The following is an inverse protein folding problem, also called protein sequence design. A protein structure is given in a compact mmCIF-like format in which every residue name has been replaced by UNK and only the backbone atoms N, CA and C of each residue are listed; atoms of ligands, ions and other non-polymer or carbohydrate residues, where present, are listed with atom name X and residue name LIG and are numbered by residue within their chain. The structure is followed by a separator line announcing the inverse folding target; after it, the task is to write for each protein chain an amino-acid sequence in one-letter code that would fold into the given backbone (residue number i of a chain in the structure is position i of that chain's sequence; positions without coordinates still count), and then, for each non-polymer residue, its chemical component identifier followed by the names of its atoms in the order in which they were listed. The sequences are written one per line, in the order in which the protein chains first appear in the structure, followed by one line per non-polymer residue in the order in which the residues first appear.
data_IF_174959664090
#
_entry.id   IF_174959664090
#
_cell.length_a   1.000
_cell.length_b   1.000
_cell.length_c   1.000
_cell.angle_alpha   90.00
_cell.angle_beta   90.00
_cell.angle_gamma   90.00
#
_symmetry.space_group_name_H-M   'P 1'
#
loop_
_entity.id
_entity.type
_entity.pdbx_description
1 polymer ?
#
# COMPACT_ATOMS: atom_id res chain seq x y z
N UNK A 1 1.62 -13.03 -28.73
CA UNK A 1 1.61 -13.91 -27.52
C UNK A 1 1.45 -12.64 -26.64
N UNK A 2 0.51 -12.40 -25.77
CA UNK A 2 0.68 -11.01 -24.57
C UNK A 2 1.24 -11.75 -23.19
N UNK A 3 1.07 -11.15 -22.64
CA UNK A 3 1.41 -11.77 -21.12
C UNK A 3 0.84 -10.52 -20.03
N UNK A 4 0.08 -10.70 -18.70
CA UNK A 4 -0.41 -10.25 -18.00
C UNK A 4 0.76 -10.43 -16.84
N UNK A 5 1.02 -9.11 -16.43
CA UNK A 5 2.24 -9.31 -15.08
C UNK A 5 1.72 -8.59 -14.01
N UNK A 6 1.40 -9.83 -13.04
CA UNK A 6 1.09 -9.14 -11.60
C UNK A 6 2.22 -8.26 -10.81
N UNK A 7 1.91 -6.94 -9.83
CA UNK A 7 3.11 -6.22 -9.42
C UNK A 7 2.51 -6.22 -8.39
N UNK A 8 3.58 -6.02 -7.20
CA UNK A 8 3.23 -5.20 -5.79
C UNK A 8 3.93 -4.59 -5.40
N UNK A 9 3.68 -3.29 -4.95
CA UNK A 9 4.19 -2.16 -4.22
C UNK A 9 3.88 -2.30 -2.60
N UNK A 10 5.10 -1.71 -1.92
CA UNK A 10 4.84 -1.53 -0.78
C UNK A 10 4.45 -0.09 -0.39
N UNK A 11 3.70 -0.24 0.61
CA UNK A 11 2.76 1.88 0.72
C UNK A 11 2.65 1.82 1.96
N UNK A 12 3.63 2.99 2.84
CA UNK A 12 3.72 3.54 4.02
C UNK A 12 2.84 4.49 4.19
N UNK A 13 2.57 4.94 5.26
CA UNK A 13 1.43 6.05 6.02
C UNK A 13 1.70 6.41 6.79
N UNK A 14 1.19 7.52 7.03
CA UNK A 14 1.46 8.65 8.34
C UNK A 14 -0.03 8.99 8.82
N UNK A 15 0.18 9.48 10.27
CA UNK A 15 -0.92 9.86 11.06
C UNK A 15 -0.73 10.56 11.97
N UNK A 16 -1.26 12.18 12.42
CA UNK A 16 -0.66 12.95 13.22
C UNK A 16 -2.07 12.59 14.38
N UNK A 17 -1.30 12.57 15.46
CA UNK A 17 -2.33 12.25 17.02
C UNK A 17 -1.59 12.76 17.99
N UNK A 18 -2.81 13.40 18.47
CA UNK A 18 -2.12 14.47 20.29
C UNK A 18 -2.35 13.43 21.77
N UNK A 19 -1.44 13.05 21.97
CA UNK A 19 -1.26 12.27 22.68
C UNK A 19 0.02 13.07 23.65
N UNK A 20 -0.03 12.60 25.21
CA UNK A 20 0.68 12.67 25.81
C UNK A 20 2.60 12.33 26.05
N UNK A 21 3.03 11.24 24.94
CA UNK A 21 4.06 10.04 25.34
C UNK A 21 3.87 9.58 23.72
N UNK A 22 5.20 9.09 23.38
CA UNK A 22 5.04 8.16 22.52
C UNK A 22 4.29 7.12 22.32
N UNK A 23 4.25 6.45 23.49
CA UNK A 23 3.65 4.63 23.89
C UNK A 23 2.40 5.00 23.63
N UNK A 24 1.48 6.22 24.43
CA UNK A 24 0.25 6.61 23.98
C UNK A 24 0.03 7.21 22.37
N UNK A 25 0.83 7.69 22.04
CA UNK A 25 0.87 8.26 20.32
C UNK A 25 0.52 6.56 19.39
N UNK A 26 1.37 5.94 20.01
CA UNK A 26 1.49 4.19 19.11
C UNK A 26 -0.13 3.54 19.44
N UNK A 27 -0.52 3.53 20.59
CA UNK A 27 -1.68 3.09 21.12
C UNK A 27 -3.04 3.65 20.57
N UNK A 28 -2.65 5.33 20.33
CA UNK A 28 -4.11 5.71 19.95
C UNK A 28 -4.39 5.47 18.27
N UNK A 29 -2.73 5.30 17.16
CA UNK A 29 -2.73 5.17 15.58
C UNK A 29 -3.18 4.15 15.51
N UNK A 30 -2.89 2.69 16.55
CA UNK A 30 -3.33 1.57 15.90
C UNK A 30 -4.50 1.19 15.94
N UNK A 31 -5.52 2.48 17.22
CA UNK A 31 -6.91 2.24 16.63
C UNK A 31 -7.82 3.23 15.90
N UNK A 32 -7.18 3.62 15.14
CA UNK A 32 -7.62 4.41 14.00
C UNK A 32 -7.63 4.32 12.68
N UNK A 33 -8.96 4.32 11.90
CA UNK A 33 -9.25 3.72 10.91
C UNK A 33 -8.20 3.98 9.73
N UNK A 34 -8.21 2.85 8.33
CA UNK A 34 -6.91 3.39 7.71
C UNK A 34 -7.32 4.31 7.02
N UNK A 35 -8.23 4.98 7.14
CA UNK A 35 -8.51 6.00 6.07
C UNK A 35 -8.66 7.19 6.51
N UNK A 36 -7.72 7.10 7.37
CA UNK A 36 -7.64 8.65 8.63
C UNK A 36 -5.57 8.93 8.00
N UNK A 37 -5.33 7.76 7.88
CA UNK A 37 -4.02 8.01 7.27
C UNK A 37 -3.33 8.67 6.09
N UNK A 38 -2.27 9.36 5.79
CA UNK A 38 -1.89 9.77 4.87
C UNK A 38 -0.85 8.83 4.15
N UNK A 39 -0.83 8.74 2.83
CA UNK A 39 -0.13 8.07 2.33
C UNK A 39 0.95 8.91 1.99
N UNK A 40 2.11 8.16 1.99
CA UNK A 40 3.51 8.86 1.95
C UNK A 40 4.16 8.54 0.53
N UNK A 41 4.14 9.28 -0.11
CA UNK A 41 4.88 9.27 -2.17
C UNK A 41 6.25 9.36 -1.68
N UNK A 42 6.40 7.99 -1.88
CA UNK A 42 7.90 7.37 -2.23
C UNK A 42 8.27 7.08 -3.77
N UNK A 43 9.64 7.29 -3.99
CA UNK A 43 10.13 6.47 -5.24
C UNK A 43 10.02 5.09 -5.18
N UNK A 44 9.44 3.94 -4.76
CA UNK A 44 9.13 2.61 -4.66
C UNK A 44 8.91 2.61 -5.89
N UNK A 45 8.93 0.81 -6.46
CA UNK A 45 8.82 1.22 -7.78
C UNK A 45 7.56 -0.63 -7.77
N UNK A 46 6.74 -0.41 -8.33
CA UNK A 46 6.05 -1.90 -8.56
C UNK A 46 7.48 -3.06 -8.66
N UNK A 47 7.27 -4.25 -8.39
CA UNK A 47 8.17 -5.21 -8.49
C UNK A 47 7.42 -6.13 -9.07
N UNK A 48 8.11 -7.19 -9.93
CA UNK A 48 6.67 -8.21 -10.99
C UNK A 48 7.10 -9.43 -9.81
N UNK A 49 5.86 -10.04 -9.56
CA UNK A 49 5.96 -11.11 -8.96
C UNK A 49 5.35 -12.57 -9.38
N UNK A 50 4.60 -12.26 -10.23
CA UNK A 50 3.86 -12.91 -10.82
C UNK A 50 3.78 -12.93 -12.56
N UNK A 51 3.15 -13.96 -13.40
CA UNK A 51 3.21 -13.91 -15.07
C UNK A 51 2.19 -14.92 -15.49
N UNK A 52 1.40 -14.17 -16.67
CA UNK A 52 0.39 -15.28 -16.93
C UNK A 52 0.46 -15.10 -18.30
N UNK A 53 0.29 -16.31 -19.09
CA UNK A 53 -0.50 -15.37 -20.89
C UNK A 53 -1.74 -15.05 -20.78
N UNK A 54 -1.75 -14.06 -21.87
CA UNK A 54 -2.89 -13.28 -22.00
C UNK A 54 -3.39 -13.26 -22.79
N UNK A 55 -4.46 -14.47 -23.42
CA UNK A 55 -5.28 -15.26 -24.03
C UNK A 55 -6.50 -13.77 -24.37
N UNK A 56 -6.50 -12.92 -25.43
CA UNK A 56 -7.78 -12.01 -25.82
C UNK A 56 -8.47 -13.07 -26.46
N UNK A 57 -9.54 -13.14 -25.51
CA UNK A 57 -10.72 -14.09 -25.54
C UNK A 57 -11.11 -12.70 -27.04
N UNK A 58 -11.42 -13.34 -28.35
CA UNK A 58 -12.34 -12.85 -29.04
C UNK A 58 -13.71 -12.04 -29.10
N UNK A 59 -13.61 -11.17 -28.81
CA UNK A 59 -15.08 -10.34 -28.56
C UNK A 59 -15.77 -10.94 -29.68
#
# INVERSE_FOLDING_TARGET
MKFKVYGRKHQDYTIVVSAPNATEAIKIANNLETHLWTEIENDDVIEAIDVTEYELGNR
#
